data_IF_212417142948
#
_entry.id   IF_212417142948
#
_cell.length_a   1.000
_cell.length_b   1.000
_cell.length_c   1.000
_cell.angle_alpha   90.00
_cell.angle_beta   90.00
_cell.angle_gamma   90.00
#
_symmetry.space_group_name_H-M   'P 1'
#
loop_
_entity.id
_entity.type
_entity.pdbx_description
1 polymer ?
#
# COMPACT_ATOMS: atom_id res chain seq x y z
N UNK A 1 6.15 -9.78 -11.29
CA UNK A 1 5.28 -11.08 -11.06
C UNK A 1 6.52 -12.28 -11.22
N UNK A 2 6.78 -13.31 -12.21
CA UNK A 2 7.47 -14.07 -12.27
C UNK A 2 8.43 -13.37 -13.61
N UNK A 3 8.57 -14.47 -15.04
CA UNK A 3 9.18 -13.99 -15.97
C UNK A 3 9.25 -15.71 -17.10
N UNK A 4 9.39 -15.73 -18.14
CA UNK A 4 9.57 -17.11 -18.96
C UNK A 4 11.31 -17.26 -18.96
N UNK A 5 11.54 -18.80 -18.84
CA UNK A 5 10.80 -19.29 -18.39
C UNK A 5 10.66 -19.40 -16.60
N UNK A 6 9.33 -19.95 -16.78
CA UNK A 6 8.41 -19.91 -15.08
C UNK A 6 9.59 -19.99 -14.13
N UNK A 7 10.07 -21.43 -14.00
CA UNK A 7 11.13 -21.80 -13.20
C UNK A 7 12.10 -21.26 -13.05
N UNK A 8 13.44 -20.61 -14.03
CA UNK A 8 14.48 -20.43 -14.23
C UNK A 8 14.07 -18.66 -13.54
N UNK A 9 13.40 -18.16 -13.98
CA UNK A 9 13.05 -16.39 -13.81
C UNK A 9 12.75 -16.61 -12.16
N UNK A 10 11.96 -17.83 -11.21
CA UNK A 10 11.79 -17.68 -10.15
C UNK A 10 13.14 -18.14 -9.61
N UNK A 11 13.58 -18.75 -9.92
CA UNK A 11 14.93 -19.07 -9.24
C UNK A 11 16.10 -17.67 -9.36
N UNK A 12 16.37 -17.06 -10.66
CA UNK A 12 17.05 -15.92 -10.61
C UNK A 12 16.42 -14.57 -9.82
N UNK A 13 14.83 -14.73 -9.70
CA UNK A 13 14.19 -13.46 -8.37
C UNK A 13 14.96 -13.95 -7.30
N UNK A 14 14.33 -15.27 -6.99
CA UNK A 14 15.21 -15.49 -5.48
C UNK A 14 16.73 -15.27 -5.04
N UNK A 15 17.84 -15.45 -6.04
CA UNK A 15 19.28 -15.04 -6.13
C UNK A 15 18.96 -13.47 -5.96
N UNK A 16 18.43 -12.43 -6.56
CA UNK A 16 18.56 -11.11 -7.06
C UNK A 16 17.92 -10.31 -5.77
N UNK A 17 16.61 -11.09 -5.03
CA UNK A 17 15.86 -10.20 -3.86
C UNK A 17 16.58 -10.56 -3.02
N UNK A 18 16.41 -9.50 -1.90
CA UNK A 18 17.24 -9.63 -0.38
C UNK A 18 16.32 -9.80 0.69
N UNK A 19 14.83 -10.97 -0.01
CA UNK A 19 13.88 -11.80 0.76
C UNK A 19 12.77 -12.54 0.54
N UNK A 20 11.87 -13.12 1.22
CA UNK A 20 10.89 -13.46 0.69
C UNK A 20 9.34 -12.04 0.33
N UNK A 21 9.34 -12.34 -0.69
CA UNK A 21 7.64 -11.35 -1.21
C UNK A 21 7.26 -11.05 -0.39
N UNK A 22 6.80 -12.00 0.34
CA UNK A 22 5.53 -11.93 0.93
C UNK A 22 4.43 -12.46 0.45
N UNK A 23 3.28 -11.82 0.46
CA UNK A 23 1.91 -11.70 -0.25
C UNK A 23 2.22 -11.31 -1.65
N UNK A 24 3.08 -10.00 -1.67
CA UNK A 24 3.41 -9.93 -3.48
C UNK A 24 3.41 -10.75 -4.19
N UNK A 25 2.46 -10.32 -5.70
CA UNK A 25 2.54 -11.62 -6.07
C UNK A 25 2.19 -12.98 -6.03
N UNK A 26 1.49 -12.92 -4.77
CA UNK A 26 0.84 -13.94 -4.50
C UNK A 26 -0.79 -13.67 -5.25
N UNK A 27 -1.98 -14.20 -4.58
CA UNK A 27 -3.20 -14.15 -5.25
C UNK A 27 -4.12 -14.11 -3.80
N UNK A 28 -5.27 -13.21 -3.76
CA UNK A 28 -6.25 -12.82 -2.93
C UNK A 28 -7.91 -13.35 -3.39
N UNK A 29 -8.64 -13.60 -2.64
CA UNK A 29 -10.25 -13.84 -2.87
C UNK A 29 -10.79 -14.59 -2.50
N UNK A 30 -11.58 -15.42 -2.87
CA UNK A 30 -12.67 -16.01 -2.25
C UNK A 30 -13.05 -17.67 -2.77
N UNK A 31 -13.56 -18.47 -1.73
CA UNK A 31 -13.71 -19.44 -1.94
C UNK A 31 -15.21 -19.90 -1.97
N UNK A 32 -16.35 -20.18 -2.68
CA UNK A 32 -17.92 -20.48 -2.41
C UNK A 32 -18.13 -21.81 -2.25
N UNK A 33 -19.01 -21.98 -1.27
CA UNK A 33 -19.44 -23.20 -1.17
C UNK A 33 -20.23 -24.32 -2.74
N UNK A 34 -20.62 -23.56 -3.49
CA UNK A 34 -20.74 -23.69 -4.70
C UNK A 34 -19.88 -24.43 -5.54
N UNK A 35 -18.49 -24.31 -5.11
CA UNK A 35 -16.98 -24.70 -5.89
C UNK A 35 -17.10 -23.02 -6.71
N UNK A 36 -17.78 -22.53 -6.68
CA UNK A 36 -16.97 -21.15 -7.30
C UNK A 36 -16.19 -20.74 -6.88
N UNK A 37 -14.85 -20.14 -7.29
CA UNK A 37 -13.66 -19.87 -6.80
C UNK A 37 -13.60 -18.36 -7.75
N UNK A 38 -12.83 -17.40 -6.93
CA UNK A 38 -12.41 -15.77 -7.76
C UNK A 38 -10.92 -15.59 -7.04
N UNK A 39 -10.16 -14.95 -7.85
CA UNK A 39 -9.12 -14.83 -7.18
C UNK A 39 -8.26 -13.77 -7.86
N UNK A 40 -7.68 -12.79 -7.17
CA UNK A 40 -6.93 -11.30 -7.90
C UNK A 40 -5.35 -11.39 -7.76
N UNK A 41 -4.60 -11.34 -8.39
CA UNK A 41 -2.98 -11.25 -8.18
C UNK A 41 -2.66 -10.19 -7.38
N UNK A 42 -2.56 -10.06 -6.30
CA UNK A 42 -1.51 -9.36 -5.33
C UNK A 42 -0.57 -8.04 -5.97
N UNK A 43 -1.24 -7.38 -6.63
CA UNK A 43 0.04 -6.02 -6.87
C UNK A 43 -0.72 -4.84 -6.74
N UNK A 44 0.08 -4.35 -6.89
CA UNK A 44 -0.50 -2.62 -6.36
C UNK A 44 -1.20 -2.52 -5.00
N UNK A 45 -0.97 -3.17 -4.30
CA UNK A 45 -0.89 -3.29 -2.80
C UNK A 45 -0.41 -2.96 -1.73
N UNK A 46 -0.73 -2.18 -1.16
CA UNK A 46 -0.02 -1.82 0.39
C UNK A 46 -0.53 -2.61 1.54
N UNK A 47 0.07 -3.29 1.70
CA UNK A 47 0.70 -4.29 3.45
C UNK A 47 0.63 -3.47 4.91
N UNK A 48 -0.31 -3.04 5.53
CA UNK A 48 -0.23 -2.68 6.52
C UNK A 48 -0.14 -3.32 7.80
N UNK A 49 0.64 -3.43 8.61
CA UNK A 49 1.19 -4.20 9.98
C UNK A 49 0.99 -3.04 10.88
N UNK A 50 1.03 -3.41 12.09
CA UNK A 50 1.63 -2.45 13.08
C UNK A 50 2.89 -1.76 13.14
N UNK A 51 3.77 -2.27 12.89
CA UNK A 51 5.44 -1.51 12.44
C UNK A 51 5.84 -1.18 11.55
N UNK A 52 4.82 -1.50 10.29
CA UNK A 52 5.51 -0.84 8.80
C UNK A 52 4.24 -0.56 7.83
N UNK A 53 4.65 -0.34 6.30
CA UNK A 53 3.64 0.00 5.43
C UNK A 53 4.41 -0.57 4.28
N UNK A 54 4.05 -1.78 3.97
CA UNK A 54 4.87 -2.62 2.69
C UNK A 54 4.38 -2.48 1.33
N UNK A 55 5.12 -1.98 -0.13
CA UNK A 55 4.47 -1.87 -1.19
C UNK A 55 5.32 -2.44 -2.13
N UNK A 56 4.83 -3.79 -2.60
CA UNK A 56 5.65 -4.61 -3.91
C UNK A 56 5.65 -3.86 -4.88
N UNK A 57 6.54 -4.13 -5.70
CA UNK A 57 6.47 -2.90 -7.11
C UNK A 57 7.32 -3.74 -8.00
N UNK A 58 7.19 -3.91 -8.96
CA UNK A 58 8.52 -4.05 -10.17
C UNK A 58 7.77 -3.97 -11.45
N UNK A 59 8.70 -4.46 -12.56
CA UNK A 59 8.87 -4.74 -14.47
C UNK A 59 8.82 -5.34 -14.73
N UNK A 60 8.83 -5.82 -16.00
CA UNK A 60 8.90 -7.05 -17.05
C UNK A 60 10.42 -6.55 -17.45
N UNK A 61 11.22 -7.14 -17.54
CA UNK A 61 12.82 -7.26 -17.70
C UNK A 61 12.53 -8.03 -19.16
N UNK A 62 12.93 -7.45 -20.46
CA UNK A 62 13.07 -8.11 -21.40
C UNK A 62 14.38 -7.68 -21.95
N UNK A 63 15.11 -8.15 -23.36
CA UNK A 63 16.06 -7.67 -23.88
C UNK A 63 16.62 -6.49 -24.23
N UNK A 64 15.69 -5.74 -24.69
CA UNK A 64 16.09 -4.43 -24.71
C UNK A 64 15.36 -3.13 -24.02
N UNK A 65 15.01 -4.15 -23.02
CA UNK A 65 14.63 -3.50 -21.36
C UNK A 65 15.61 -2.04 -21.03
N UNK A 66 15.52 -0.61 -21.03
CA UNK A 66 16.80 -0.12 -20.68
C UNK A 66 16.35 -0.09 -19.01
N UNK A 67 17.68 0.27 -18.38
CA UNK A 67 17.47 -0.09 -16.62
C UNK A 67 16.89 1.54 -16.06
N UNK A 68 16.69 2.51 -16.57
CA UNK A 68 16.50 3.67 -16.07
C UNK A 68 14.66 3.94 -16.45
N UNK A 69 14.43 3.60 -18.13
CA UNK A 69 12.75 3.63 -18.02
C UNK A 69 12.17 2.34 -17.39
N UNK A 70 12.50 1.15 -17.07
CA UNK A 70 11.82 0.13 -16.47
C UNK A 70 12.09 0.55 -14.64
N UNK A 71 13.02 2.01 -14.31
CA UNK A 71 12.70 1.80 -12.59
C UNK A 71 11.91 3.13 -12.77
N UNK A 72 12.19 3.77 -13.39
CA UNK A 72 10.72 4.92 -13.72
C UNK A 72 8.94 4.78 -14.07
N UNK A 73 9.02 3.38 -14.67
CA UNK A 73 7.61 2.26 -14.90
C UNK A 73 7.33 2.00 -13.53
N UNK A 74 8.66 1.51 -12.61
CA UNK A 74 8.28 0.55 -11.51
C UNK A 74 7.79 1.84 -10.75
N UNK A 75 8.36 3.12 -10.25
CA UNK A 75 7.39 4.44 -9.21
C UNK A 75 6.42 4.49 -9.86
N UNK A 76 6.39 4.38 -11.30
CA UNK A 76 4.97 5.32 -11.73
C UNK A 76 3.99 4.47 -11.29
N UNK A 77 4.27 3.08 -11.37
CA UNK A 77 2.96 2.59 -10.93
C UNK A 77 2.88 2.25 -9.67
N UNK A 78 3.50 2.83 -8.32
CA UNK A 78 2.83 3.16 -7.07
C UNK A 78 2.49 4.60 -6.90
N UNK A 79 2.38 5.40 -7.78
CA UNK A 79 2.17 6.76 -7.65
C UNK A 79 0.57 6.85 -7.08
N UNK A 80 -0.33 6.06 -7.88
CA UNK A 80 -1.41 6.02 -7.42
C UNK A 80 -1.51 6.09 -6.09
N UNK A 81 -1.47 4.53 -5.55
CA UNK A 81 -0.92 4.38 -3.93
C UNK A 81 -0.01 5.48 -3.24
N UNK A 82 0.45 6.33 -3.21
CA UNK A 82 1.16 7.33 -2.52
C UNK A 82 0.51 8.61 -2.67
N UNK A 83 -0.50 8.74 -3.34
CA UNK A 83 -1.54 9.76 -3.88
C UNK A 83 -2.63 9.22 -3.01
N UNK A 84 -2.72 8.12 -2.75
CA UNK A 84 -4.06 7.80 -1.67
C UNK A 84 -3.74 8.07 -0.77
N UNK A 85 -2.36 7.76 -0.08
CA UNK A 85 -1.72 7.59 1.57
C UNK A 85 -2.06 9.03 1.76
N UNK A 86 -1.37 10.56 0.61
CA UNK A 86 -1.41 11.68 0.68
C UNK A 86 -2.56 12.13 1.02
N UNK A 87 -3.40 11.83 0.60
CA UNK A 87 -5.21 12.04 1.07
C UNK A 87 -5.28 11.91 1.99
N UNK A 88 -4.95 10.06 2.44
CA UNK A 88 -5.64 9.81 3.92
C UNK A 88 -4.97 10.68 5.04
N UNK A 89 -3.58 10.61 4.52
CA UNK A 89 -3.00 11.78 6.01
C UNK A 89 -3.46 13.37 6.00
N UNK A 90 -3.36 13.95 5.20
CA UNK A 90 -4.33 15.07 4.91
C UNK A 90 -5.56 15.05 5.57
N UNK A 91 -6.24 14.50 5.67
CA UNK A 91 -7.93 13.96 6.34
C UNK A 91 -7.55 13.85 7.82
N UNK A 92 -6.75 12.77 8.05
CA UNK A 92 -6.48 12.51 9.12
C UNK A 92 -5.71 13.90 10.36
N UNK A 93 -5.07 14.48 9.46
CA UNK A 93 -4.48 15.46 10.28
C UNK A 93 -5.71 16.61 10.53
N UNK A 94 -6.33 17.19 9.83
CA UNK A 94 -7.55 17.69 9.97
C UNK A 94 -8.90 17.33 10.77
N UNK A 95 -9.00 16.10 10.40
CA UNK A 95 -10.45 15.94 11.90
C UNK A 95 -9.76 15.70 13.25
N UNK A 96 -8.33 15.44 13.33
CA UNK A 96 -7.54 15.69 14.41
C UNK A 96 -7.50 17.06 14.81
N UNK A 97 -7.47 17.82 14.12
CA UNK A 97 -7.18 19.97 14.70
C UNK A 97 -8.55 19.81 15.05
N UNK A 98 -9.39 19.50 13.83
CA UNK A 98 -11.17 20.28 14.22
C UNK A 98 -11.61 19.54 15.58
N UNK A 99 -10.93 18.23 16.53
CA UNK A 99 -12.00 17.80 17.36
C UNK A 99 -10.79 18.23 18.70
N UNK A 100 -9.17 18.85 18.16
CA UNK A 100 -9.03 19.43 19.33
C UNK A 100 -9.48 21.23 19.67
N UNK A 101 -9.72 21.63 18.89
CA UNK A 101 -10.47 23.08 19.11
C UNK A 101 -12.11 23.04 19.10
N UNK A 102 -12.62 21.61 19.14
CA UNK A 102 -14.19 21.67 19.57
C UNK A 102 -13.76 21.21 21.34
N UNK A 103 -12.57 20.50 21.28
CA UNK A 103 -12.37 20.42 22.93
C UNK A 103 -11.94 21.64 23.71
N UNK A 104 -11.32 22.51 23.31
CA UNK A 104 -10.62 23.52 23.65
C UNK A 104 -11.87 24.98 24.13
N UNK A 105 -12.72 24.94 22.92
CA UNK A 105 -14.33 25.62 22.92
C UNK A 105 -14.91 25.22 24.25
N UNK A 106 -15.08 23.70 24.31
CA UNK A 106 -15.93 23.17 25.80
C UNK A 106 -15.01 23.21 26.99
N UNK A 107 -14.24 23.69 27.26
CA UNK A 107 -13.58 24.27 28.21
C UNK A 107 -13.68 25.59 28.51
N UNK A 108 -13.66 26.07 27.43
CA UNK A 108 -13.91 27.70 27.79
C UNK A 108 -15.71 27.97 28.52
N UNK A 109 -16.36 27.49 28.00
CA UNK A 109 -17.77 27.49 28.65
C UNK A 109 -18.06 26.66 29.44
N UNK A 110 -17.21 26.06 30.08
CA UNK A 110 -17.42 25.27 31.29
C UNK A 110 -16.98 26.51 32.56
N UNK A 111 -15.72 27.21 32.08
CA UNK A 111 -15.33 28.39 33.32
C UNK A 111 -16.02 29.23 33.37
N UNK A 112 -17.02 29.36 32.80
CA UNK A 112 -17.95 31.01 32.75
C UNK A 112 -19.07 31.09 32.96
N UNK A 113 -19.44 29.90 33.59
CA UNK A 113 -20.61 29.18 34.58
C UNK A 113 -20.30 29.20 36.06
N UNK A 114 -19.41 29.05 36.54
CA UNK A 114 -19.00 29.14 38.01
C UNK A 114 -18.90 30.39 39.09
N UNK A 115 -19.23 31.92 38.15
CA UNK A 115 -19.05 32.53 38.53
C UNK A 115 -20.23 33.67 38.63
N UNK A 116 -21.36 33.08 39.47
CA UNK A 116 -22.21 33.63 40.20
C UNK A 116 -22.87 33.24 41.14
#
# INVERSE_FOLDING_TARGET
MTGAPKRRSVELLETLEGGRRGIYSGCVGFFGNSGAVDLNVVIRTLIWTPEMLTLGTGGAIVYMSDAEEEHVEMLLKTRAIFEALSIYDRRTARDNRDKDNQTSRKGHEKKGTVEN
#
